data_IF_801464949089
#
_entry.id   IF_801464949089
#
_cell.length_a   1.000
_cell.length_b   1.000
_cell.length_c   1.000
_cell.angle_alpha   90.00
_cell.angle_beta   90.00
_cell.angle_gamma   90.00
#
_symmetry.space_group_name_H-M   'P 1'
#
loop_
_entity.id
_entity.type
_entity.pdbx_description
1 polymer ?
#
# COMPACT_ATOMS: atom_id res chain seq x y z
N UNK A 1 -1.11 18.81 -17.93
CA UNK A 1 -1.26 18.01 -16.77
C UNK A 1 -1.21 16.29 -16.85
N UNK A 2 0.10 15.87 -16.61
CA UNK A 2 0.49 14.11 -16.74
C UNK A 2 -1.17 13.23 -16.46
N UNK A 3 -0.50 11.83 -17.86
CA UNK A 3 -1.75 11.43 -17.53
C UNK A 3 -1.22 9.99 -16.53
N UNK A 4 -2.01 9.05 -15.68
CA UNK A 4 -1.45 7.96 -15.12
C UNK A 4 -2.42 7.00 -15.25
N UNK A 5 -1.97 5.92 -15.77
CA UNK A 5 -3.18 4.53 -16.00
C UNK A 5 -2.58 3.62 -14.38
N UNK A 6 -3.50 3.21 -13.16
CA UNK A 6 -3.34 2.39 -12.38
C UNK A 6 -4.50 1.14 -12.46
N UNK A 7 -3.57 0.01 -11.84
CA UNK A 7 -4.88 -1.11 -11.60
C UNK A 7 -5.39 -0.87 -10.32
N UNK A 8 -6.60 -0.75 -10.06
CA UNK A 8 -7.75 -0.89 -8.75
C UNK A 8 -8.58 -1.85 -8.62
N UNK A 9 -8.84 -2.56 -7.12
CA UNK A 9 -9.85 -3.18 -6.93
C UNK A 9 -11.21 -2.87 -7.83
N UNK A 10 -11.85 -3.64 -8.54
CA UNK A 10 -13.21 -3.67 -8.87
C UNK A 10 -14.32 -3.15 -8.10
N UNK A 11 -14.15 -3.10 -6.88
CA UNK A 11 -15.08 -2.69 -5.68
C UNK A 11 -14.88 -1.07 -5.89
N UNK A 12 -13.28 -0.84 -5.88
CA UNK A 12 -12.87 0.79 -5.64
C UNK A 12 -13.43 1.54 -7.03
N UNK A 13 -13.73 0.82 -7.90
CA UNK A 13 -14.00 1.04 -9.40
C UNK A 13 -15.52 1.19 -9.61
N UNK A 14 -15.92 0.51 -9.34
CA UNK A 14 -17.42 0.94 -8.72
C UNK A 14 -17.97 1.94 -7.80
N UNK A 15 -17.21 1.64 -6.96
CA UNK A 15 -17.32 3.67 -5.73
C UNK A 15 -17.17 4.28 -6.48
N UNK A 16 -16.24 4.49 -7.45
CA UNK A 16 -15.92 5.48 -8.61
C UNK A 16 -17.10 6.00 -9.39
N UNK A 17 -17.48 4.76 -10.02
CA UNK A 17 -18.39 4.99 -11.14
C UNK A 17 -19.85 5.85 -10.41
N UNK A 18 -20.36 4.88 -9.36
CA UNK A 18 -21.39 4.88 -8.54
C UNK A 18 -21.49 6.81 -7.99
N UNK A 19 -20.20 7.31 -7.63
CA UNK A 19 -19.86 8.83 -7.49
C UNK A 19 -20.24 9.61 -8.52
N UNK A 20 -20.01 9.42 -9.55
CA UNK A 20 -20.19 10.08 -11.01
C UNK A 20 -21.38 10.34 -11.60
N UNK A 21 -22.17 9.00 -11.62
CA UNK A 21 -23.44 8.70 -11.61
C UNK A 21 -24.57 9.05 -10.92
N UNK A 22 -24.26 9.39 -9.67
CA UNK A 22 -25.30 10.25 -8.67
C UNK A 22 -25.30 11.40 -9.17
N UNK A 23 -23.74 11.72 -9.77
CA UNK A 23 -23.77 13.54 -10.22
C UNK A 23 -23.00 14.43 -9.19
N UNK A 24 -22.37 13.63 -7.90
CA UNK A 24 -21.52 13.94 -7.62
C UNK A 24 -19.94 14.68 -7.68
N UNK A 25 -19.37 13.94 -8.24
CA UNK A 25 -18.21 14.86 -9.20
C UNK A 25 -18.56 14.13 -10.81
N UNK A 26 -18.05 15.24 -11.57
CA UNK A 26 -18.41 15.38 -13.08
C UNK A 26 -17.32 14.85 -13.33
N UNK A 27 -16.93 13.96 -13.33
CA UNK A 27 -15.78 12.51 -13.96
C UNK A 27 -15.09 11.67 -12.58
N UNK A 28 -14.67 10.53 -13.21
CA UNK A 28 -13.93 9.55 -12.34
C UNK A 28 -12.40 10.27 -12.14
N UNK A 29 -12.03 10.95 -12.88
CA UNK A 29 -10.41 11.60 -12.68
C UNK A 29 -10.57 12.67 -11.60
N UNK A 30 -11.84 13.34 -11.15
CA UNK A 30 -11.80 14.85 -10.20
C UNK A 30 -12.28 13.81 -8.78
N UNK A 31 -12.98 12.65 -8.68
CA UNK A 31 -13.01 11.50 -7.78
C UNK A 31 -11.67 11.40 -7.15
N UNK A 32 -10.80 11.02 -8.13
CA UNK A 32 -9.88 10.45 -7.60
C UNK A 32 -8.58 11.77 -6.97
N UNK A 33 -8.88 13.03 -8.00
CA UNK A 33 -7.51 13.98 -7.55
C UNK A 33 -8.40 14.53 -5.94
N UNK A 34 -9.53 14.32 -5.68
CA UNK A 34 -10.29 14.76 -4.24
C UNK A 34 -9.73 13.65 -3.39
N UNK A 35 -9.95 12.61 -3.71
CA UNK A 35 -9.48 11.38 -2.82
C UNK A 35 -8.02 11.35 -2.58
N UNK A 36 -6.75 11.80 -3.08
CA UNK A 36 -5.85 12.26 -2.96
C UNK A 36 -5.52 13.80 -2.49
N UNK A 37 -6.74 14.53 -2.68
CA UNK A 37 -6.09 15.48 -1.73
C UNK A 37 -6.28 15.69 -0.18
N UNK A 38 -7.63 14.82 -0.25
CA UNK A 38 -7.75 14.31 1.52
C UNK A 38 -6.78 13.16 2.01
N UNK A 39 -6.08 12.77 1.12
CA UNK A 39 -4.87 11.55 1.46
C UNK A 39 -3.69 12.19 2.21
N UNK A 40 -3.52 13.29 1.12
CA UNK A 40 -2.18 14.23 1.30
C UNK A 40 -2.76 15.15 2.68
N UNK A 41 -4.02 15.45 2.81
CA UNK A 41 -4.33 16.34 4.16
C UNK A 41 -4.56 15.45 5.23
N UNK A 42 -4.68 14.11 4.89
CA UNK A 42 -4.61 13.13 6.34
C UNK A 42 -2.96 12.88 6.54
N UNK A 43 -1.95 12.82 5.60
CA UNK A 43 -0.46 12.53 6.04
C UNK A 43 -0.02 13.80 6.32
N UNK A 44 -0.45 15.25 6.17
CA UNK A 44 0.34 16.16 6.86
C UNK A 44 -0.37 16.66 8.27
N UNK A 45 -1.72 16.24 8.81
CA UNK A 45 -2.13 16.35 9.88
C UNK A 45 -1.56 14.93 10.65
N UNK A 46 -0.88 13.97 10.51
CA UNK A 46 -0.27 12.70 11.20
C UNK A 46 -1.65 11.60 11.34
N UNK A 47 -2.55 12.01 10.86
CA UNK A 47 -4.00 10.89 11.00
C UNK A 47 -3.58 9.64 10.75
N UNK A 48 -2.59 9.79 9.19
CA UNK A 48 -2.24 7.81 9.10
C UNK A 48 -0.86 8.42 9.37
N UNK A 49 -0.25 7.48 10.21
CA UNK A 49 1.20 6.67 10.27
C UNK A 49 1.51 6.83 9.03
N UNK A 50 2.57 7.85 8.75
CA UNK A 50 3.42 7.45 8.13
C UNK A 50 4.18 5.98 8.07
N UNK A 51 3.50 5.07 7.28
CA UNK A 51 4.60 3.65 6.73
C UNK A 51 6.02 4.68 6.38
N UNK A 52 6.60 4.36 7.44
CA UNK A 52 8.01 4.62 7.38
C UNK A 52 8.32 4.21 6.00
N UNK A 53 8.23 5.21 4.98
CA UNK A 53 9.06 5.28 3.81
C UNK A 53 10.14 4.33 3.80
N UNK A 54 9.64 2.75 3.24
CA UNK A 54 10.77 1.38 3.16
C UNK A 54 12.60 2.48 2.93
N UNK A 55 13.15 2.39 3.64
CA UNK A 55 14.04 2.93 4.07
C UNK A 55 15.07 2.01 2.63
N UNK A 56 15.02 2.69 1.83
CA UNK A 56 15.99 2.21 0.57
C UNK A 56 17.20 3.22 0.12
N UNK A 57 17.31 3.46 1.83
CA UNK A 57 18.96 3.60 1.89
C UNK A 57 19.68 2.37 1.99
N UNK A 58 21.30 2.95 1.06
CA UNK A 58 21.63 1.71 0.78
C UNK A 58 22.20 1.03 2.20
N UNK A 59 22.07 1.72 3.30
CA UNK A 59 22.88 1.48 4.51
C UNK A 59 22.64 1.35 6.09
N UNK A 60 22.14 0.17 6.78
CA UNK A 60 21.94 0.45 8.11
C UNK A 60 21.00 -1.26 8.44
N UNK A 61 21.94 -1.78 9.36
CA UNK A 61 21.50 -3.17 9.53
C UNK A 61 20.23 -3.39 11.18
N UNK A 62 19.11 -3.01 10.95
CA UNK A 62 17.80 -2.94 12.18
C UNK A 62 18.00 -4.76 12.41
N UNK A 63 19.14 -5.55 13.14
CA UNK A 63 18.73 -6.67 13.58
C UNK A 63 17.28 -7.02 14.07
N UNK A 64 16.85 -7.64 13.43
CA UNK A 64 15.19 -8.88 13.76
C UNK A 64 14.08 -8.62 12.52
N UNK A 65 14.83 -8.85 11.61
CA UNK A 65 13.98 -9.83 10.37
C UNK A 65 14.45 -10.83 10.19
N UNK A 66 14.18 -12.03 10.73
CA UNK A 66 14.63 -13.04 10.32
C UNK A 66 13.70 -13.10 8.66
N UNK A 67 14.17 -13.42 8.09
CA UNK A 67 13.89 -13.81 6.41
C UNK A 67 13.31 -15.03 6.50
N UNK A 68 11.78 -15.15 5.86
CA UNK A 68 11.23 -16.40 5.64
C UNK A 68 11.98 -17.59 5.15
N UNK A 69 13.36 -17.42 4.80
CA UNK A 69 13.99 -18.82 4.22
C UNK A 69 14.71 -19.01 5.63
N UNK A 70 15.56 -18.72 6.50
CA UNK A 70 16.27 -18.64 7.47
C UNK A 70 14.73 -19.27 8.33
N UNK A 71 13.72 -19.53 8.54
CA UNK A 71 12.96 -19.94 9.18
C UNK A 71 12.26 -21.27 8.58
N UNK A 72 12.47 -20.91 7.40
CA UNK A 72 12.10 -22.53 6.53
C UNK A 72 13.26 -23.66 7.19
N UNK A 73 14.90 -22.95 6.88
CA UNK A 73 15.89 -23.74 6.68
C UNK A 73 15.95 -24.49 8.04
N UNK A 74 15.50 -23.69 9.42
CA UNK A 74 15.58 -24.25 10.91
C UNK A 74 14.45 -25.14 10.87
N UNK A 75 13.40 -24.90 10.67
CA UNK A 75 11.87 -26.04 10.00
C UNK A 75 12.70 -27.30 9.82
N UNK A 76 13.29 -27.05 8.70
CA UNK A 76 13.95 -28.48 7.95
C UNK A 76 14.97 -29.01 8.48
N UNK A 77 15.93 -28.76 9.41
CA UNK A 77 16.98 -29.11 10.04
C UNK A 77 16.25 -29.44 11.61
N UNK A 78 15.02 -28.99 12.10
CA UNK A 78 14.50 -29.65 13.32
C UNK A 78 13.98 -31.45 12.61
N UNK A 79 13.27 -30.75 11.68
CA UNK A 79 12.62 -32.23 10.79
C UNK A 79 13.74 -33.42 10.49
N UNK A 80 14.64 -33.25 10.46
CA UNK A 80 15.74 -33.84 10.12
C UNK A 80 16.35 -35.11 11.06
N UNK A 81 16.30 -34.08 12.74
CA UNK A 81 16.42 -34.57 13.75
C UNK A 81 15.61 -35.85 14.63
N UNK A 82 13.88 -35.72 13.94
CA UNK A 82 13.45 -36.71 14.25
C UNK A 82 12.79 -37.92 13.71
N UNK A 83 13.71 -38.04 12.55
CA UNK A 83 13.87 -39.02 12.27
C UNK A 83 15.08 -39.96 11.99
#
# INVERSE_FOLDING_TARGET
MPMVTVSISPLQAAGIRAAVDTGTYASSSEVVREALRMWDAARKRGDICAVPVAANGPDGPSKSSRCVADMFADYETERARHN
#
